data_IF_799028343131
#
_entry.id   IF_799028343131
#
_cell.length_a   1.000
_cell.length_b   1.000
_cell.length_c   1.000
_cell.angle_alpha   90.00
_cell.angle_beta   90.00
_cell.angle_gamma   90.00
#
_symmetry.space_group_name_H-M   'P 1'
#
loop_
_entity.id
_entity.type
_entity.pdbx_description
1 polymer ?
#
# COMPACT_ATOMS: atom_id res chain seq x y z
N UNK A 1 25.74 23.57 65.41
CA UNK A 1 25.64 23.81 64.09
C UNK A 1 25.69 22.20 63.28
N UNK A 2 24.76 21.74 62.98
CA UNK A 2 24.70 20.33 62.14
C UNK A 2 24.38 20.75 60.57
N UNK A 3 25.51 20.76 59.94
CA UNK A 3 25.31 20.88 57.89
C UNK A 3 24.71 19.43 57.88
N UNK A 4 23.63 19.41 57.00
CA UNK A 4 22.93 18.72 56.59
C UNK A 4 22.96 17.75 54.99
N UNK A 5 23.97 17.38 54.39
CA UNK A 5 24.54 17.27 53.16
C UNK A 5 23.39 16.07 52.70
N UNK A 6 22.82 17.24 51.51
CA UNK A 6 22.08 16.73 50.56
C UNK A 6 22.32 16.34 49.61
N UNK A 7 22.66 14.67 49.79
CA UNK A 7 23.33 13.92 48.16
C UNK A 7 21.75 14.42 47.39
N UNK A 8 21.77 15.01 46.03
CA UNK A 8 21.13 14.32 45.04
C UNK A 8 21.52 13.43 43.94
N UNK A 9 20.82 12.26 44.02
CA UNK A 9 21.22 11.14 43.37
C UNK A 9 20.33 12.06 41.46
N UNK A 10 21.51 11.83 40.83
CA UNK A 10 20.90 11.84 39.81
C UNK A 10 20.70 11.03 38.83
N UNK A 11 19.64 10.30 38.33
CA UNK A 11 19.57 8.96 37.87
C UNK A 11 19.60 9.93 36.32
N UNK A 12 20.22 8.84 35.61
CA UNK A 12 20.52 8.98 33.95
C UNK A 12 19.14 8.65 33.52
N UNK A 13 18.20 9.59 32.85
CA UNK A 13 17.46 9.27 32.02
C UNK A 13 17.91 8.72 30.47
N UNK A 14 17.97 7.14 30.96
CA UNK A 14 18.33 6.62 29.37
C UNK A 14 17.57 6.77 28.28
N UNK A 15 17.78 7.76 27.19
CA UNK A 15 16.50 7.76 25.86
C UNK A 15 16.80 7.25 25.23
N UNK A 16 15.92 5.85 25.17
CA UNK A 16 15.84 5.02 24.18
C UNK A 16 15.52 5.30 23.03
N UNK A 17 16.39 5.67 21.97
CA UNK A 17 16.21 6.25 20.89
C UNK A 17 15.85 5.36 20.26
N UNK A 18 14.65 4.98 20.23
CA UNK A 18 13.97 4.02 18.80
C UNK A 18 14.69 4.01 17.39
N UNK A 19 15.72 3.45 17.21
CA UNK A 19 15.90 3.57 15.77
C UNK A 19 14.86 2.43 15.35
N UNK A 20 14.27 3.41 14.29
CA UNK A 20 13.45 2.68 13.29
C UNK A 20 14.26 2.18 12.24
N UNK A 21 14.26 0.37 12.44
CA UNK A 21 15.47 -0.46 11.67
C UNK A 21 14.15 -0.10 10.16
N UNK A 22 14.97 0.31 8.93
CA UNK A 22 13.99 0.78 7.85
C UNK A 22 12.98 -0.85 7.82
N UNK A 23 12.32 -0.89 7.76
CA UNK A 23 10.92 -1.74 7.65
C UNK A 23 11.59 -2.67 5.97
N UNK A 24 12.01 -3.62 5.61
CA UNK A 24 11.98 -3.94 4.28
C UNK A 24 10.92 -4.73 3.65
N UNK A 25 9.38 -4.85 4.43
CA UNK A 25 8.63 -5.32 4.20
C UNK A 25 7.89 -3.18 4.10
N UNK A 26 8.18 -2.54 3.65
CA UNK A 26 7.65 -1.33 3.41
C UNK A 26 8.42 -1.10 1.91
N UNK A 27 9.19 -1.59 1.88
CA UNK A 27 9.60 -1.87 0.60
C UNK A 27 8.73 -2.72 -0.63
N UNK A 28 8.56 -3.37 -0.42
CA UNK A 28 7.25 -4.79 -0.86
C UNK A 28 5.95 -4.59 -0.91
N UNK A 29 5.82 -2.84 -0.55
CA UNK A 29 4.26 -2.96 0.30
C UNK A 29 3.36 -3.90 1.17
N UNK A 30 2.56 -3.17 1.99
CA UNK A 30 1.77 -3.68 2.78
C UNK A 30 0.62 -3.95 2.51
N UNK A 31 0.03 -5.04 2.74
CA UNK A 31 -1.72 -5.43 1.53
C UNK A 31 -2.84 -5.59 2.57
N UNK A 32 -2.49 -5.15 3.86
CA UNK A 32 -3.52 -4.49 4.94
C UNK A 32 -3.75 -3.23 4.92
N UNK A 33 -2.51 -2.30 4.56
CA UNK A 33 -3.11 -1.18 4.20
C UNK A 33 -3.46 -0.46 2.83
N UNK A 34 -3.20 -1.79 1.65
CA UNK A 34 -3.58 -1.75 0.27
C UNK A 34 -5.01 -1.72 0.37
N UNK A 35 -5.54 -3.30 1.00
CA UNK A 35 -7.23 -2.82 0.85
C UNK A 35 -8.00 -1.68 1.46
N UNK A 36 -7.18 -1.17 2.46
CA UNK A 36 -7.54 0.21 3.09
C UNK A 36 -7.77 1.41 1.96
N UNK A 37 -6.49 1.42 1.40
CA UNK A 37 -6.23 2.34 0.43
C UNK A 37 -7.04 2.17 -1.23
N UNK A 38 -7.14 1.03 -1.23
CA UNK A 38 -8.31 0.92 -2.65
C UNK A 38 -9.62 0.85 -2.16
N UNK A 39 -10.44 0.86 -0.93
CA UNK A 39 -11.46 1.34 -0.48
C UNK A 39 -11.56 3.09 -0.78
N UNK A 40 -10.56 3.36 -0.50
CA UNK A 40 -10.21 5.20 -0.10
C UNK A 40 -9.75 5.95 -1.10
N UNK A 41 -9.11 4.99 -2.34
CA UNK A 41 -9.00 5.86 -3.79
C UNK A 41 -10.41 5.53 -4.51
N UNK A 42 -11.76 4.75 -4.30
CA UNK A 42 -12.97 3.97 -4.74
C UNK A 42 -12.54 3.57 -5.92
N UNK A 43 -11.51 2.83 -6.16
CA UNK A 43 -11.06 1.49 -7.39
C UNK A 43 -12.95 0.77 -7.52
N UNK A 44 -13.19 0.83 -6.35
CA UNK A 44 -14.92 -0.05 -6.32
C UNK A 44 -15.81 0.85 -7.35
N UNK A 45 -15.87 2.14 -7.29
CA UNK A 45 -16.35 2.93 -8.53
C UNK A 45 -16.46 2.51 -10.17
N UNK A 46 -15.58 1.87 -10.15
CA UNK A 46 -15.02 1.15 -11.36
C UNK A 46 -15.13 -0.51 -11.64
N UNK A 47 -14.56 -0.71 -10.80
CA UNK A 47 -14.55 -2.42 -10.53
C UNK A 47 -14.75 -3.27 -9.56
N UNK A 48 -15.53 -4.12 -9.44
CA UNK A 48 -15.91 -5.12 -8.87
C UNK A 48 -14.76 -5.94 -8.22
N UNK A 49 -14.52 -5.47 -6.89
CA UNK A 49 -13.76 -6.20 -6.21
C UNK A 49 -14.11 -6.90 -4.56
N UNK A 50 -14.14 -7.99 -5.13
CA UNK A 50 -14.29 -9.32 -3.35
C UNK A 50 -13.63 -8.74 -2.43
N UNK A 51 -14.43 -8.69 -0.92
CA UNK A 51 -13.59 -8.69 -0.20
C UNK A 51 -12.96 -6.46 0.60
N UNK A 52 -13.51 -6.31 -0.57
CA UNK A 52 -14.01 -4.95 -0.46
C UNK A 52 -15.26 -4.09 -0.57
N UNK A 53 -15.73 -3.65 0.58
CA UNK A 53 -17.13 -3.06 0.82
C UNK A 53 -17.83 -2.29 -0.16
N UNK A 54 -18.73 -2.53 -0.82
CA UNK A 54 -19.74 -1.62 -1.84
C UNK A 54 -18.73 -1.59 -3.18
N UNK A 55 -17.56 -2.44 -3.51
CA UNK A 55 -17.11 -2.26 -4.67
C UNK A 55 -17.81 -3.19 -5.52
N UNK A 56 -18.42 -2.61 -6.56
CA UNK A 56 -19.64 -3.31 -6.98
C UNK A 56 -19.56 -2.47 -8.78
N UNK A 57 -18.41 -1.60 -8.93
CA UNK A 57 -18.26 -1.36 -10.28
C UNK A 57 -18.34 -2.07 -11.50
N UNK A 58 -18.76 -2.03 -12.42
CA UNK A 58 -19.06 -2.41 -13.95
C UNK A 58 -18.08 -1.78 -15.19
N UNK A 59 -17.50 -0.54 -14.41
CA UNK A 59 -16.62 0.14 -15.76
C UNK A 59 -15.79 -0.59 -16.01
N UNK A 60 -14.89 -1.08 -15.25
CA UNK A 60 -13.62 -1.70 -15.69
C UNK A 60 -14.23 -3.30 -15.36
N UNK A 61 -13.03 -4.23 -15.32
CA UNK A 61 -12.84 -5.42 -15.37
C UNK A 61 -12.97 -6.18 -13.66
N UNK A 62 -13.96 -6.98 -13.59
CA UNK A 62 -13.34 -7.17 -12.02
C UNK A 62 -11.84 -7.78 -11.62
N UNK A 63 -11.81 -7.44 -10.81
CA UNK A 63 -10.49 -7.64 -9.99
C UNK A 63 -10.69 -9.39 -9.04
N UNK A 64 -11.69 -10.30 -8.88
CA UNK A 64 -11.34 -11.09 -8.40
C UNK A 64 -9.90 -11.48 -8.92
N UNK A 65 -9.74 -13.03 -7.97
CA UNK A 65 -8.35 -14.04 -8.00
C UNK A 65 -7.13 -13.07 -8.71
N UNK A 66 -6.99 -12.00 -8.39
CA UNK A 66 -6.52 -10.83 -9.12
C UNK A 66 -4.26 -11.65 -9.00
N UNK A 67 -4.10 -12.03 -8.27
CA UNK A 67 -2.87 -12.39 -7.98
C UNK A 67 -2.95 -13.71 -8.92
N UNK A 68 -3.75 -14.41 -9.15
CA UNK A 68 -3.68 -15.85 -10.47
C UNK A 68 -4.10 -15.60 -11.91
N UNK A 69 -3.70 -13.61 -12.27
CA UNK A 69 -3.54 -13.37 -13.74
C UNK A 69 -2.07 -13.54 -13.94
N UNK A 70 -2.05 -13.68 -15.17
CA UNK A 70 -1.02 -14.02 -15.84
C UNK A 70 -0.74 -11.47 -16.65
N UNK A 71 -1.55 -11.29 -16.61
CA UNK A 71 -1.20 -9.67 -17.05
C UNK A 71 -2.20 -9.17 -16.72
N UNK A 72 -1.63 -7.78 -16.28
CA UNK A 72 -2.40 -6.25 -16.41
C UNK A 72 -2.82 -6.02 -17.45
N UNK A 73 -4.35 -5.66 -17.44
CA UNK A 73 -4.61 -4.94 -18.90
C UNK A 73 -4.36 -5.50 -20.26
N UNK A 74 -4.16 -7.10 -19.77
CA UNK A 74 -4.10 -8.10 -20.97
C UNK A 74 -2.48 -7.96 -21.74
N UNK A 75 -1.49 -6.89 -21.55
CA UNK A 75 -0.55 -6.73 -21.83
C UNK A 75 0.70 -6.56 -21.15
N UNK A 76 1.03 -6.04 -19.61
CA UNK A 76 1.76 -6.08 -19.28
C UNK A 76 1.97 -7.21 -18.32
N UNK A 77 3.10 -7.98 -18.50
CA UNK A 77 3.39 -8.79 -17.38
C UNK A 77 3.07 -8.69 -15.85
N UNK A 78 2.22 -9.84 -15.23
CA UNK A 78 1.22 -9.13 -13.91
C UNK A 78 2.49 -9.69 -12.70
N UNK A 79 3.35 -8.82 -12.84
CA UNK A 79 4.39 -8.74 -10.96
C UNK A 79 4.05 -7.59 -10.27
N UNK A 80 4.47 -7.98 -8.89
CA UNK A 80 3.82 -6.60 -8.23
C UNK A 80 4.79 -5.55 -8.59
N UNK A 81 5.82 -4.82 -9.00
CA UNK A 81 6.76 -3.71 -9.52
C UNK A 81 5.52 -2.94 -10.55
N UNK A 82 5.27 -3.75 -11.57
CA UNK A 82 4.41 -3.36 -12.70
C UNK A 82 2.94 -3.29 -12.37
N UNK A 83 2.53 -3.67 -11.49
CA UNK A 83 1.18 -3.82 -11.21
C UNK A 83 1.21 -2.21 -10.19
N UNK A 84 2.07 -1.91 -9.22
CA UNK A 84 2.27 -0.61 -8.58
C UNK A 84 2.19 0.47 -9.49
N UNK A 85 3.37 0.52 -10.47
CA UNK A 85 3.55 1.47 -11.55
C UNK A 85 1.86 1.25 -12.18
N UNK A 86 1.20 0.67 -12.78
CA UNK A 86 -0.03 0.18 -13.20
C UNK A 86 -1.06 1.56 -12.31
N UNK A 87 -1.27 0.93 -11.17
CA UNK A 87 -2.21 1.89 -10.16
C UNK A 87 -1.43 2.94 -10.25
N UNK A 88 -0.52 3.48 -9.80
CA UNK A 88 0.07 4.97 -10.38
C UNK A 88 -0.25 5.73 -11.20
N UNK A 89 0.18 5.13 -12.40
CA UNK A 89 0.63 5.99 -13.93
C UNK A 89 -0.44 4.67 -14.66
N UNK A 90 -1.40 4.46 -14.66
CA UNK A 90 -1.95 3.79 -16.00
C UNK A 90 -1.90 3.80 -17.24
N UNK A 91 -1.66 4.85 -17.93
CA UNK A 91 -1.40 5.26 -19.19
C UNK A 91 0.29 5.64 -19.37
N UNK A 92 0.93 5.68 -18.55
CA UNK A 92 2.30 5.49 -18.80
C UNK A 92 2.62 3.61 -19.32
N UNK A 93 2.15 2.63 -19.12
CA UNK A 93 2.35 1.34 -18.76
C UNK A 93 1.42 1.38 -20.87
N UNK A 94 0.14 1.22 -20.72
CA UNK A 94 -0.86 1.51 -21.99
C UNK A 94 -1.45 2.31 -22.01
N UNK A 95 -0.76 3.26 -23.12
CA UNK A 95 -1.37 4.92 -23.55
C UNK A 95 -3.00 4.85 -23.92
N UNK A 96 -3.37 4.15 -24.58
CA UNK A 96 -4.44 3.74 -25.03
C UNK A 96 -5.42 2.96 -23.42
N UNK A 97 -5.34 2.89 -22.62
CA UNK A 97 -6.12 2.67 -21.36
C UNK A 97 -7.56 3.56 -21.02
N UNK A 98 -8.14 3.47 -20.46
CA UNK A 98 -9.35 4.06 -20.29
C UNK A 98 -9.35 4.30 -18.70
N UNK A 99 -8.31 3.42 -17.47
CA UNK A 99 -8.05 3.01 -16.37
C UNK A 99 -7.77 4.79 -15.97
N UNK A 100 -8.35 5.42 -15.20
CA UNK A 100 -8.02 7.54 -14.97
C UNK A 100 -6.68 6.77 -13.94
N UNK A 101 -5.30 7.83 -14.38
CA UNK A 101 -4.96 8.82 -13.55
C UNK A 101 -5.43 8.82 -11.78
N UNK A 102 -5.41 8.35 -10.61
CA UNK A 102 -6.25 8.74 -9.49
C UNK A 102 -5.26 9.45 -8.31
N UNK A 103 -3.82 9.53 -8.98
CA UNK A 103 -2.95 10.76 -8.46
C UNK A 103 -2.38 9.81 -7.30
N UNK A 104 -2.52 8.09 -7.25
CA UNK A 104 -1.81 7.09 -5.92
C UNK A 104 -0.75 7.48 -5.80
N UNK A 105 0.02 7.90 -4.84
CA UNK A 105 1.82 7.82 -4.60
C UNK A 105 2.05 6.37 -4.68
N UNK A 106 3.46 6.60 -5.32
CA UNK A 106 4.08 5.40 -5.45
C UNK A 106 3.66 3.95 -4.26
N UNK A 107 4.26 4.80 -2.65
CA UNK A 107 4.22 3.58 -1.67
C UNK A 107 3.03 3.18 -1.85
N UNK A 108 1.35 4.07 -1.72
CA UNK A 108 0.32 3.40 -1.85
C UNK A 108 0.04 2.62 -3.12
N UNK A 109 0.31 2.85 -4.33
CA UNK A 109 0.41 1.89 -4.76
C UNK A 109 1.08 0.58 -4.80
N UNK A 110 2.00 0.26 -4.36
CA UNK A 110 3.22 -0.76 -3.71
C UNK A 110 2.13 -1.32 -2.75
N UNK A 111 1.25 -0.74 -1.89
CA UNK A 111 0.53 -1.39 -0.95
C UNK A 111 -0.66 -1.83 -1.33
N UNK A 112 -1.28 -1.44 -2.53
CA UNK A 112 -2.59 -1.96 -3.26
C UNK A 112 -2.09 -2.34 -4.19
N UNK A 113 -1.00 -2.93 -4.41
CA UNK A 113 -0.34 -4.41 -5.74
C UNK A 113 0.16 -5.14 -4.99
N UNK A 114 0.06 -5.20 -3.45
CA UNK A 114 0.46 -6.13 -2.48
C UNK A 114 -0.43 -7.02 -1.89
N UNK A 115 -1.66 -6.14 -1.77
CA UNK A 115 -2.77 -6.79 -1.40
C UNK A 115 -3.18 -7.71 -2.97
N UNK A 116 -3.83 -6.99 -4.02
CA UNK A 116 -4.05 -7.64 -5.34
C UNK A 116 -3.33 -8.71 -5.01
N UNK A 117 -2.18 -8.87 -5.31
CA UNK A 117 -1.02 -10.23 -5.63
C UNK A 117 -1.57 -11.09 -4.46
N UNK A 118 -2.20 -11.01 -3.59
CA UNK A 118 -2.37 -11.71 -2.41
C UNK A 118 -3.70 -12.67 -2.76
N UNK A 119 -4.80 -11.81 -4.06
CA UNK A 119 -6.20 -12.58 -3.88
C UNK A 119 -6.02 -13.79 -4.93
N UNK A 120 -6.67 -14.97 -4.64
CA UNK A 120 -6.87 -16.16 -5.28
C UNK A 120 -8.25 -16.67 -5.54
#
# INVERSE_FOLDING_TARGET
MLYILACALAWPVAALGGADAPSTGRALGDARRGALLIAQYQCGACHAIPGIASARGTDGPPLAAYGLRSYIAGRVPNRPDLLARWIAQPSALVPSTTMPDMGVPEQDARDMAAWLSEQR
#
